data_IF_985778088107
#
_entry.id   IF_985778088107
#
_cell.length_a   1.000
_cell.length_b   1.000
_cell.length_c   1.000
_cell.angle_alpha   90.00
_cell.angle_beta   90.00
_cell.angle_gamma   90.00
#
_symmetry.space_group_name_H-M   'P 1'
#
loop_
_entity.id
_entity.type
_entity.pdbx_description
1 polymer ?
#
# COMPACT_ATOMS: atom_id res chain seq x y z
N UNK A 1 10.13 -10.56 4.96
CA UNK A 1 10.66 -11.80 4.10
C UNK A 1 9.90 -11.99 2.32
N UNK A 2 8.93 -11.00 2.36
CA UNK A 2 8.46 -10.55 0.80
C UNK A 2 9.47 -9.19 -0.13
N UNK A 3 10.54 -8.65 0.54
CA UNK A 3 11.20 -7.82 0.28
C UNK A 3 12.19 -8.99 -1.44
N UNK A 4 12.02 -7.87 -2.38
CA UNK A 4 12.82 -8.91 -3.52
C UNK A 4 14.17 -8.52 -3.58
N UNK A 5 14.69 -9.87 -4.09
CA UNK A 5 16.10 -9.91 -4.00
C UNK A 5 16.89 -8.72 -4.44
N UNK A 6 16.39 -8.12 -5.80
CA UNK A 6 16.70 -7.14 -6.27
C UNK A 6 16.43 -5.67 -5.34
N UNK A 7 15.37 -5.67 -4.82
CA UNK A 7 15.55 -4.34 -3.71
C UNK A 7 16.32 -4.57 -2.26
N UNK A 8 16.89 -6.21 -2.15
CA UNK A 8 17.76 -6.11 -1.07
C UNK A 8 19.12 -6.03 -1.46
N UNK A 9 19.33 -6.51 -2.84
CA UNK A 9 20.70 -5.93 -2.75
C UNK A 9 20.76 -4.92 -2.89
N UNK A 10 19.97 -3.67 -3.41
CA UNK A 10 20.17 -1.99 -3.72
C UNK A 10 20.21 -1.57 -2.13
N UNK A 11 19.47 -1.84 -1.39
CA UNK A 11 19.45 -1.67 -0.07
C UNK A 11 21.07 -1.60 0.45
N UNK A 12 21.29 -2.97 0.42
CA UNK A 12 21.94 -3.09 0.89
C UNK A 12 23.52 -2.94 0.59
N UNK A 13 23.74 -2.35 -0.74
CA UNK A 13 24.53 -1.26 -1.09
C UNK A 13 24.53 0.12 -1.14
N UNK A 14 23.18 0.73 -0.25
CA UNK A 14 23.17 1.90 -0.39
C UNK A 14 23.52 2.83 0.59
N UNK A 15 24.28 3.96 0.50
CA UNK A 15 25.04 5.14 1.58
C UNK A 15 24.07 5.38 2.21
N UNK A 16 22.94 5.32 1.80
CA UNK A 16 21.42 6.42 2.58
C UNK A 16 20.34 5.94 2.13
N UNK A 17 19.64 5.34 3.36
CA UNK A 17 18.58 4.80 3.49
C UNK A 17 16.99 5.93 3.68
N UNK A 18 16.25 6.25 2.56
CA UNK A 18 15.39 7.33 3.00
C UNK A 18 13.42 6.58 3.22
N UNK A 19 13.47 6.90 4.09
CA UNK A 19 11.73 6.01 4.20
C UNK A 19 10.84 7.20 5.17
N UNK A 20 9.76 7.12 4.72
CA UNK A 20 8.52 7.94 5.29
C UNK A 20 8.54 7.19 6.42
N UNK A 21 8.42 8.31 7.58
CA UNK A 21 7.80 8.17 9.00
C UNK A 21 6.53 9.40 9.73
N UNK A 22 6.01 9.04 10.24
CA UNK A 22 4.71 9.87 10.72
C UNK A 22 5.74 10.51 12.10
N UNK A 23 4.92 11.63 12.20
CA UNK A 23 5.99 13.03 13.19
C UNK A 23 6.35 12.79 14.31
N UNK A 24 5.32 11.62 15.13
CA UNK A 24 5.55 11.07 16.16
C UNK A 24 5.55 9.70 16.07
N UNK A 25 5.58 8.88 15.66
CA UNK A 25 6.07 7.09 15.80
C UNK A 25 7.41 6.72 14.70
N UNK A 26 7.29 5.76 14.75
CA UNK A 26 8.58 4.56 14.17
C UNK A 26 7.38 4.19 12.69
N UNK A 27 8.88 4.38 11.88
CA UNK A 27 8.24 3.91 10.68
C UNK A 27 8.07 2.53 10.42
N UNK A 28 6.93 1.87 10.20
CA UNK A 28 6.64 0.62 9.65
C UNK A 28 8.04 -0.08 8.16
N UNK A 29 7.64 0.27 7.54
CA UNK A 29 8.89 0.13 6.28
C UNK A 29 10.32 0.37 6.78
N UNK A 30 11.01 1.15 7.60
CA UNK A 30 12.12 1.01 8.40
C UNK A 30 12.59 -0.07 9.17
N UNK A 31 11.51 -0.48 10.28
CA UNK A 31 11.09 -1.39 11.04
C UNK A 31 11.42 -2.81 10.02
N UNK A 32 10.57 -3.21 8.95
CA UNK A 32 11.13 -4.25 7.90
C UNK A 32 12.30 -4.49 7.11
N UNK A 33 12.66 -2.93 6.91
CA UNK A 33 14.02 -2.85 6.41
C UNK A 33 15.05 -2.98 7.20
N UNK A 34 15.16 -3.06 8.32
CA UNK A 34 16.38 -2.79 9.75
C UNK A 34 16.61 -4.16 9.60
N UNK A 35 16.58 -5.40 9.60
CA UNK A 35 17.44 -6.50 9.80
C UNK A 35 18.06 -7.18 8.62
N UNK A 36 18.30 -5.84 7.62
CA UNK A 36 18.71 -6.34 6.36
C UNK A 36 19.64 -4.80 5.75
N UNK A 37 19.48 -3.96 6.69
CA UNK A 37 20.24 -3.01 6.73
C UNK A 37 22.10 -3.04 7.02
N UNK A 38 22.78 -2.49 6.33
CA UNK A 38 24.15 -2.82 6.53
C UNK A 38 24.43 -1.97 8.06
N UNK A 39 23.76 -1.29 8.70
CA UNK A 39 24.36 -0.77 9.82
C UNK A 39 25.16 0.70 10.19
N UNK A 40 25.65 0.74 9.03
CA UNK A 40 26.61 2.10 8.70
C UNK A 40 25.70 3.00 7.69
N UNK A 41 24.75 2.92 7.27
CA UNK A 41 24.28 3.76 6.34
C UNK A 41 23.50 4.89 7.26
N UNK A 42 23.32 5.90 6.25
CA UNK A 42 22.90 7.61 6.58
C UNK A 42 21.49 7.37 6.31
N UNK A 43 20.86 7.69 7.52
CA UNK A 43 19.24 7.66 7.28
C UNK A 43 18.08 9.26 6.93
N UNK A 44 17.78 9.17 6.03
CA UNK A 44 16.88 10.35 5.47
C UNK A 44 15.21 10.27 5.78
N UNK A 45 14.64 11.08 7.06
CA UNK A 45 13.52 11.11 7.57
C UNK A 45 12.57 11.64 6.63
N UNK A 46 11.62 11.13 6.46
CA UNK A 46 10.63 11.81 5.58
C UNK A 46 9.37 12.06 6.33
N UNK A 47 9.18 12.99 7.01
CA UNK A 47 8.15 13.36 8.07
C UNK A 47 6.98 13.49 7.65
N UNK A 48 5.97 12.41 7.63
CA UNK A 48 4.86 12.47 6.84
C UNK A 48 3.65 12.58 7.53
N UNK A 49 3.09 14.00 7.44
CA UNK A 49 2.06 14.20 8.76
C UNK A 49 0.97 13.39 8.39
N UNK A 50 0.12 12.93 10.00
CA UNK A 50 -0.90 11.57 9.49
C UNK A 50 -2.03 12.43 9.43
N UNK A 51 -2.42 13.75 8.12
CA UNK A 51 -2.76 14.44 8.25
C UNK A 51 -4.25 13.91 6.82
N UNK A 52 -4.97 14.13 7.02
CA UNK A 52 -6.56 14.02 5.74
C UNK A 52 -6.25 14.82 4.72
N UNK A 53 -5.87 15.74 5.02
CA UNK A 53 -5.27 17.32 3.79
C UNK A 53 -4.52 16.65 2.88
N UNK A 54 -4.48 17.30 1.48
CA UNK A 54 -3.80 16.95 0.50
C UNK A 54 -2.50 18.19 0.53
N UNK A 55 -2.78 19.01 0.88
CA UNK A 55 -1.73 20.14 0.63
C UNK A 55 -1.02 20.22 1.75
N UNK A 56 -0.72 20.07 3.14
CA UNK A 56 0.44 20.05 3.93
C UNK A 56 1.65 18.70 3.50
N UNK A 57 1.09 17.75 2.74
CA UNK A 57 2.00 16.79 2.56
C UNK A 57 2.85 17.45 1.43
N UNK A 58 2.69 18.62 0.45
CA UNK A 58 3.48 18.47 -0.44
C UNK A 58 4.48 18.83 -0.43
N UNK A 59 4.76 20.10 0.42
CA UNK A 59 6.31 20.37 1.17
C UNK A 59 7.08 19.41 2.00
N UNK A 60 6.30 18.96 2.40
CA UNK A 60 7.19 17.45 3.16
C UNK A 60 7.91 16.53 1.76
N UNK A 61 7.00 16.15 0.69
CA UNK A 61 8.50 15.78 -0.36
C UNK A 61 9.22 16.73 -0.94
N UNK A 62 8.32 17.93 -0.94
CA UNK A 62 9.86 18.85 -1.43
C UNK A 62 11.31 18.91 -0.40
N UNK A 63 11.11 18.69 0.67
CA UNK A 63 12.03 18.87 2.03
C UNK A 63 12.76 17.66 1.73
N UNK A 64 12.15 16.29 1.61
CA UNK A 64 12.99 15.25 1.56
C UNK A 64 13.16 14.97 -0.18
N UNK A 65 12.95 15.64 -0.99
CA UNK A 65 13.52 15.19 -2.04
C UNK A 65 15.12 16.44 -2.37
N UNK A 66 14.88 17.49 -1.32
CA UNK A 66 16.23 18.19 -1.57
C UNK A 66 17.00 17.62 -0.68
N UNK A 67 17.05 17.36 0.57
CA UNK A 67 17.78 16.02 1.24
C UNK A 67 18.40 14.64 0.32
N UNK A 68 17.35 14.18 -0.38
CA UNK A 68 17.80 13.31 -1.18
C UNK A 68 18.89 13.93 -2.34
N UNK A 69 18.52 14.88 -2.72
CA UNK A 69 19.33 15.46 -4.03
C UNK A 69 20.62 15.51 -3.77
N UNK A 70 20.78 16.29 -2.23
CA UNK A 70 21.78 16.81 -1.88
C UNK A 70 22.79 15.71 -1.47
N UNK A 71 22.28 14.40 -1.06
CA UNK A 71 23.13 13.08 -0.82
C UNK A 71 23.31 13.04 -2.72
N UNK A 72 22.65 12.76 -3.21
CA UNK A 72 22.67 12.00 -4.47
C UNK A 72 24.26 12.92 -4.92
N UNK A 73 24.06 14.32 -5.20
CA UNK A 73 25.13 15.01 -5.37
C UNK A 73 26.37 15.49 -4.65
N UNK A 74 26.74 14.86 -3.59
CA UNK A 74 27.72 14.34 -2.76
C UNK A 74 28.19 13.12 -3.30
N UNK A 75 27.91 12.16 -4.23
CA UNK A 75 28.04 11.31 -5.00
C UNK A 75 27.65 9.61 -4.28
N UNK A 76 26.33 9.96 -3.30
CA UNK A 76 25.85 8.99 -2.47
C UNK A 76 24.96 8.04 -3.61
N UNK A 77 24.95 6.39 -3.38
CA UNK A 77 23.46 5.97 -4.14
C UNK A 77 22.33 5.85 -2.24
N UNK A 78 21.27 6.37 -3.23
CA UNK A 78 20.46 6.70 -2.04
C UNK A 78 19.03 5.33 -2.38
N UNK A 79 18.86 4.37 -1.46
CA UNK A 79 17.95 3.76 -1.05
C UNK A 79 16.13 4.46 -0.48
N UNK A 80 15.32 4.63 -1.32
CA UNK A 80 13.79 5.02 -0.86
C UNK A 80 13.30 4.03 -0.36
N UNK A 81 13.08 3.68 0.71
CA UNK A 81 11.81 2.67 1.24
C UNK A 81 10.61 3.20 0.88
N UNK A 82 9.79 1.82 0.06
CA UNK A 82 8.02 2.35 0.65
C UNK A 82 7.39 0.87 0.69
N UNK A 83 6.61 0.94 1.67
CA UNK A 83 5.43 -0.41 1.77
C UNK A 83 4.80 -1.06 0.28
N UNK A 84 4.88 -2.34 0.24
CA UNK A 84 4.57 -2.96 -1.23
C UNK A 84 5.32 -2.32 -2.22
N UNK A 85 4.39 -1.64 -3.36
CA UNK A 85 4.92 -1.50 -4.37
C UNK A 85 5.25 0.07 -4.61
N UNK A 86 6.33 0.71 -4.94
CA UNK A 86 6.41 2.34 -5.35
C UNK A 86 5.58 3.23 -6.16
N UNK A 87 4.86 1.83 -7.22
CA UNK A 87 4.06 2.98 -7.95
C UNK A 87 2.72 2.33 -7.96
N UNK A 88 2.37 1.68 -6.82
CA UNK A 88 0.98 1.53 -6.55
C UNK A 88 0.45 1.10 -5.74
N UNK A 89 -0.27 2.44 -5.52
CA UNK A 89 -0.83 3.27 -4.29
C UNK A 89 0.22 3.78 -2.97
N UNK A 90 1.61 4.05 -3.05
CA UNK A 90 2.52 4.05 -3.01
C UNK A 90 2.66 5.61 -2.57
N UNK A 91 3.51 6.69 -1.58
CA UNK A 91 3.34 8.07 -1.67
C UNK A 91 4.88 8.25 -2.54
N UNK A 92 5.47 7.20 -2.67
CA UNK A 92 7.12 7.26 -3.66
C UNK A 92 6.77 8.22 -5.18
N UNK A 93 5.36 7.92 -5.40
CA UNK A 93 5.42 8.98 -7.02
C UNK A 93 5.57 10.31 -6.45
N UNK A 94 5.56 10.74 -5.49
CA UNK A 94 5.13 12.31 -5.08
C UNK A 94 6.89 12.59 -4.99
N UNK A 95 7.75 11.99 -4.52
CA UNK A 95 9.22 11.54 -4.32
C UNK A 95 10.45 12.09 -6.06
N UNK A 96 9.13 10.53 -6.74
CA UNK A 96 9.47 10.64 -8.29
C UNK A 96 9.33 11.45 -8.86
N UNK A 97 8.53 11.96 -8.98
CA UNK A 97 7.77 13.49 -9.41
C UNK A 97 8.97 14.50 -9.64
N UNK A 98 9.85 14.78 -8.28
CA UNK A 98 10.94 15.56 -8.27
C UNK A 98 11.84 15.24 -8.68
N UNK A 99 12.28 13.74 -8.22
CA UNK A 99 13.75 13.78 -8.91
C UNK A 99 14.04 12.97 -10.08
N UNK A 100 13.08 12.43 -10.91
CA UNK A 100 13.43 12.07 -11.78
C UNK A 100 13.82 12.63 -13.09
N UNK A 101 13.43 13.85 -12.84
CA UNK A 101 14.14 14.89 -13.97
C UNK A 101 15.53 15.00 -14.13
N UNK A 102 15.99 15.24 -13.04
CA UNK A 102 17.39 15.73 -12.64
C UNK A 102 18.15 14.70 -12.41
N UNK A 103 17.87 13.65 -11.81
CA UNK A 103 18.26 12.06 -11.29
C UNK A 103 18.04 10.54 -12.10
N UNK A 104 19.52 9.79 -12.21
CA UNK A 104 18.91 8.76 -12.72
C UNK A 104 18.01 7.97 -11.38
N UNK A 105 17.07 7.46 -11.76
CA UNK A 105 16.08 6.73 -10.71
C UNK A 105 15.38 5.67 -11.45
N UNK A 106 16.29 4.88 -10.68
CA UNK A 106 15.62 3.52 -10.95
C UNK A 106 14.61 2.79 -10.03
N UNK A 107 13.40 2.33 -10.56
CA UNK A 107 12.12 1.95 -9.84
C UNK A 107 12.21 0.09 -9.43
N UNK A 108 11.88 -0.40 -8.26
CA UNK A 108 12.23 -2.07 -8.03
C UNK A 108 10.51 -2.05 -7.49
N UNK A 109 10.12 -3.17 -8.50
CA UNK A 109 8.44 -3.77 -8.22
C UNK A 109 8.72 -4.42 -6.53
N UNK A 110 7.32 -4.28 -6.06
CA UNK A 110 7.42 -4.93 -4.82
C UNK A 110 6.15 -5.71 -4.90
N UNK A 111 6.11 -6.43 -3.82
CA UNK A 111 4.97 -7.37 -4.00
C UNK A 111 4.22 -6.16 -3.01
N UNK A 112 2.88 -6.00 -3.97
CA UNK A 112 1.87 -5.32 -3.58
C UNK A 112 0.81 -5.84 -2.16
N UNK A 113 0.24 -4.90 -1.55
CA UNK A 113 -0.76 -5.59 0.02
C UNK A 113 -2.17 -6.21 -0.98
N UNK A 114 -2.49 -5.75 -2.32
CA UNK A 114 -3.21 -6.79 -3.20
C UNK A 114 -2.97 -8.35 -2.64
N UNK A 115 -1.60 -8.59 -3.47
CA UNK A 115 -0.86 -9.86 -3.68
C UNK A 115 -0.75 -10.60 -2.21
N UNK A 116 -0.26 -9.82 -1.69
CA UNK A 116 -0.42 -10.61 0.00
C UNK A 116 -1.51 -10.47 0.51
N UNK A 117 -2.30 -10.09 0.40
CA UNK A 117 -3.63 -10.24 1.15
C UNK A 117 -4.65 -11.22 0.38
N UNK A 118 -4.32 -11.20 -0.97
CA UNK A 118 -5.07 -12.50 -1.65
C UNK A 118 -3.99 -13.74 -1.41
N UNK A 119 -2.57 -14.01 -1.18
CA UNK A 119 -2.38 -15.09 -0.64
C UNK A 119 -2.62 -15.22 0.91
N UNK A 120 -2.73 -14.22 1.77
CA UNK A 120 -3.08 -14.42 3.08
C UNK A 120 -4.61 -15.08 3.16
N UNK A 121 -5.44 -14.73 2.42
CA UNK A 121 -7.14 -14.86 2.02
C UNK A 121 -6.80 -16.72 1.84
N UNK A 122 -6.00 -17.02 0.72
CA UNK A 122 -6.28 -18.10 -0.29
C UNK A 122 -7.06 -17.96 -1.15
N UNK A 123 -7.40 -16.97 -1.50
CA UNK A 123 -8.59 -16.25 -2.30
C UNK A 123 -7.91 -15.80 -3.87
N UNK A 124 -7.67 -16.85 -4.80
CA UNK A 124 -7.49 -16.11 -6.16
C UNK A 124 -7.87 -14.95 -6.85
N UNK A 125 -7.38 -13.99 -7.43
CA UNK A 125 -7.92 -12.71 -7.56
C UNK A 125 -8.30 -12.69 -9.15
N UNK A 126 -7.95 -13.40 -9.71
CA UNK A 126 -8.84 -13.54 -11.33
C UNK A 126 -8.30 -14.86 -11.87
N UNK A 127 -9.16 -15.37 -12.74
CA UNK A 127 -8.43 -16.21 -13.93
C UNK A 127 -8.99 -15.78 -15.10
N UNK A 128 -8.09 -16.67 -16.44
CA UNK A 128 -8.75 -16.39 -17.77
C UNK A 128 -9.12 -15.09 -18.50
N UNK A 129 -10.79 -14.73 -18.11
CA UNK A 129 -11.27 -13.57 -19.08
C UNK A 129 -11.91 -12.33 -17.49
N UNK A 130 -11.43 -13.15 -16.22
CA UNK A 130 -11.73 -12.23 -15.11
C UNK A 130 -11.50 -10.98 -15.04
N UNK A 131 -12.08 -9.64 -14.75
CA UNK A 131 -11.66 -8.63 -14.50
C UNK A 131 -11.60 -8.39 -12.74
N UNK A 132 -10.48 -7.53 -12.52
CA UNK A 132 -10.17 -7.09 -11.22
C UNK A 132 -9.96 -5.87 -11.47
N UNK A 133 -10.60 -5.34 -10.42
CA UNK A 133 -10.85 -3.91 -9.62
C UNK A 133 -10.33 -3.63 -8.43
N UNK A 134 -9.33 -2.39 -8.41
CA UNK A 134 -8.61 -2.03 -7.36
C UNK A 134 -9.59 -0.33 -7.29
N UNK A 135 -10.25 -0.43 -5.71
CA UNK A 135 -11.31 0.44 -5.37
C UNK A 135 -10.77 1.17 -4.19
N UNK A 136 -10.45 2.47 -4.01
CA UNK A 136 -10.52 3.34 -3.37
C UNK A 136 -11.82 3.40 -2.26
N UNK A 137 -11.78 3.22 -0.87
CA UNK A 137 -12.66 3.46 -0.42
C UNK A 137 -13.15 4.90 -0.27
N UNK A 138 -12.59 5.54 -0.54
CA UNK A 138 -12.84 7.02 -0.47
C UNK A 138 -13.43 7.22 -1.46
N UNK A 139 -14.16 6.86 -2.82
CA UNK A 139 -14.99 7.13 -3.85
C UNK A 139 -16.04 6.93 -2.71
N UNK A 140 -17.55 8.12 -3.60
CA UNK A 140 -18.48 8.27 -3.09
C UNK A 140 -19.19 6.63 -3.14
N UNK A 141 -20.47 6.78 -2.72
CA UNK A 141 -21.32 5.40 -2.69
C UNK A 141 -21.68 4.75 -4.19
N UNK A 142 -21.96 5.89 -4.82
CA UNK A 142 -22.64 5.48 -6.57
C UNK A 142 -21.08 5.04 -7.55
N UNK A 143 -19.89 5.75 -7.25
CA UNK A 143 -19.16 5.05 -7.76
C UNK A 143 -18.31 3.87 -8.10
N UNK A 144 -18.59 3.69 -6.53
CA UNK A 144 -17.89 2.71 -5.90
C UNK A 144 -18.87 1.19 -6.11
N UNK A 145 -20.23 1.38 -6.05
CA UNK A 145 -21.13 0.60 -6.52
C UNK A 145 -20.95 -0.06 -8.02
N UNK A 146 -20.59 1.14 -8.92
CA UNK A 146 -20.92 1.13 -10.41
C UNK A 146 -19.39 0.30 -10.53
N UNK A 147 -18.38 0.22 -10.11
CA UNK A 147 -16.72 -0.39 -9.75
C UNK A 147 -16.98 -2.15 -9.59
N UNK A 148 -17.84 -1.92 -8.40
CA UNK A 148 -18.12 -3.10 -8.12
C UNK A 148 -18.62 -4.11 -8.60
N UNK A 149 -19.66 -3.15 -9.42
CA UNK A 149 -20.85 -3.91 -10.54
C UNK A 149 -19.99 -4.43 -11.39
N UNK A 150 -19.24 -4.06 -12.50
CA UNK A 150 -18.69 -4.06 -13.08
C UNK A 150 -17.24 -5.04 -13.25
N UNK A 151 -16.95 -5.84 -12.07
CA UNK A 151 -15.88 -6.04 -11.94
C UNK A 151 -16.11 -7.76 -11.46
N UNK A 152 -15.14 -9.11 -11.86
CA UNK A 152 -15.44 -10.00 -11.31
C UNK A 152 -14.93 -10.60 -9.78
N UNK A 153 -13.47 -9.64 -9.55
CA UNK A 153 -13.10 -9.43 -8.50
C UNK A 153 -12.97 -7.91 -8.44
N UNK A 154 -13.42 -7.52 -6.82
CA UNK A 154 -12.54 -6.23 -6.46
C UNK A 154 -12.10 -6.02 -5.52
N UNK A 155 -10.90 -5.09 -5.49
CA UNK A 155 -9.88 -4.88 -4.06
C UNK A 155 -10.33 -3.60 -3.41
N UNK A 156 -11.14 -3.74 -1.90
CA UNK A 156 -10.95 -2.20 -1.74
C UNK A 156 -9.88 -1.63 -1.03
N UNK A 157 -9.55 -0.83 -0.94
CA UNK A 157 -7.94 -0.22 -0.58
C UNK A 157 -8.71 0.65 0.35
N UNK A 158 -7.86 1.40 0.96
CA UNK A 158 -7.96 2.75 1.85
C UNK A 158 -9.91 2.50 2.74
N UNK A 159 -9.72 1.24 3.36
CA UNK A 159 -10.95 0.95 4.56
C UNK A 159 -10.88 1.68 5.27
N UNK A 160 -10.30 1.99 6.36
CA UNK A 160 -10.29 2.91 7.04
C UNK A 160 -11.44 3.43 8.19
N UNK A 161 -11.63 4.68 7.91
CA UNK A 161 -12.85 5.12 8.36
C UNK A 161 -14.51 5.15 7.27
N UNK A 162 -13.77 4.43 6.14
CA UNK A 162 -14.96 4.06 4.84
C UNK A 162 -15.57 2.94 5.34
N UNK A 163 -15.36 1.80 6.31
CA UNK A 163 -15.57 0.67 6.18
C UNK A 163 -17.02 0.69 6.52
N UNK A 164 -18.01 1.69 7.44
CA UNK A 164 -19.72 1.44 7.46
C UNK A 164 -20.05 1.71 6.10
N UNK A 165 -19.70 3.05 4.99
CA UNK A 165 -19.91 3.41 3.53
C UNK A 165 -19.66 1.87 2.82
N UNK A 166 -18.45 1.22 3.31
CA UNK A 166 -18.15 0.04 2.10
C UNK A 166 -18.46 -0.91 2.59
N UNK A 167 -19.48 -1.55 3.88
CA UNK A 167 -20.38 -2.42 4.20
C UNK A 167 -21.86 -2.18 3.81
N UNK A 168 -22.33 -0.88 3.63
CA UNK A 168 -23.63 -0.23 3.14
C UNK A 168 -23.32 -1.10 1.61
N UNK A 169 -22.77 -0.76 0.87
CA UNK A 169 -22.80 -0.89 -0.68
C UNK A 169 -23.05 -2.09 -0.88
N UNK A 170 -21.76 -2.74 0.27
CA UNK A 170 -21.41 -4.53 -0.50
C UNK A 170 -23.03 -5.10 0.06
N UNK A 171 -23.70 -4.52 1.22
CA UNK A 171 -24.87 -5.21 1.37
C UNK A 171 -26.22 -4.81 0.17
N UNK A 172 -26.61 -3.31 0.05
CA UNK A 172 -26.77 -3.04 -1.37
C UNK A 172 -27.01 -3.91 -2.56
N UNK A 173 -25.86 -4.37 -2.71
CA UNK A 173 -25.80 -5.17 -4.09
C UNK A 173 -25.51 -6.23 -4.00
N UNK A 174 -26.04 -6.80 -2.43
CA UNK A 174 -25.60 -8.80 -1.94
C UNK A 174 -24.39 -8.94 -2.08
N UNK A 175 -23.63 -8.95 -2.05
CA UNK A 175 -21.89 -8.98 -1.92
C UNK A 175 -21.25 -8.66 -0.56
N UNK A 176 -22.13 -9.03 0.04
CA UNK A 176 -21.59 -9.10 1.71
C UNK A 176 -20.91 -10.10 1.98
N UNK A 177 -21.65 -11.41 1.75
CA UNK A 177 -21.49 -12.86 2.08
C UNK A 177 -20.33 -13.43 1.15
N UNK A 178 -19.60 -12.22 -0.14
CA UNK A 178 -18.52 -12.66 -0.37
C UNK A 178 -17.58 -11.55 -0.32
N UNK A 179 -17.60 -10.93 0.42
CA UNK A 179 -16.41 -10.02 1.05
C UNK A 179 -15.67 -10.38 2.34
N UNK A 180 -14.26 -10.94 1.84
CA UNK A 180 -13.29 -10.90 3.12
C UNK A 180 -12.58 -10.58 2.98
N UNK A 181 -12.37 -9.91 4.63
CA UNK A 181 -11.47 -8.35 5.03
C UNK A 181 -10.57 -8.92 6.24
N UNK A 182 -9.42 -8.20 5.57
CA UNK A 182 -8.12 -8.61 6.23
C UNK A 182 -7.15 -7.27 6.41
N UNK A 183 -6.58 -7.42 7.86
CA UNK A 183 -6.03 -6.49 8.22
C UNK A 183 -4.69 -6.79 8.66
N UNK A 184 -3.10 -6.03 8.46
CA UNK A 184 -1.91 -6.58 8.93
C UNK A 184 -1.94 -7.28 8.38
N UNK A 185 -1.81 -7.59 6.92
CA UNK A 185 -1.64 -8.75 6.01
C UNK A 185 0.08 -9.38 6.33
N UNK A 186 0.29 -10.50 6.57
CA UNK A 186 1.65 -10.54 6.80
C UNK A 186 2.39 -10.50 7.87
N UNK A 187 1.68 -9.86 9.18
CA UNK A 187 2.12 -9.04 10.32
C UNK A 187 2.34 -10.12 11.49
N UNK A 188 2.68 -10.02 12.09
CA UNK A 188 2.59 -10.95 13.37
C UNK A 188 0.98 -10.64 13.86
N UNK A 189 0.42 -9.46 14.04
CA UNK A 189 -1.00 -9.18 14.05
C UNK A 189 -2.15 -9.24 13.46
N UNK A 190 -1.37 -9.74 12.11
CA UNK A 190 -2.71 -10.14 11.45
C UNK A 190 -4.01 -10.51 11.94
N UNK A 191 -4.90 -9.80 11.36
CA UNK A 191 -6.15 -11.00 11.57
C UNK A 191 -7.26 -10.76 10.18
N UNK A 192 -7.97 -11.69 10.40
CA UNK A 192 -8.81 -12.28 8.97
C UNK A 192 -10.32 -12.59 9.21
N UNK A 193 -11.49 -11.77 9.57
CA UNK A 193 -12.37 -12.20 9.92
C UNK A 193 -13.68 -11.72 9.02
N UNK A 194 -14.76 -12.87 9.11
CA UNK A 194 -15.79 -11.96 7.97
C UNK A 194 -16.64 -10.80 8.47
N UNK A 195 -16.57 -9.70 7.28
CA UNK A 195 -17.28 -8.54 6.91
C UNK A 195 -18.40 -8.35 8.11
N UNK A 196 -18.84 -9.69 8.34
CA UNK A 196 -20.32 -9.33 9.33
C UNK A 196 -20.30 -9.32 10.98
N UNK A 197 -18.79 -9.91 11.16
CA UNK A 197 -18.22 -9.81 12.31
C UNK A 197 -17.19 -8.36 13.08
N UNK A 198 -17.01 -7.39 11.88
CA UNK A 198 -16.49 -6.45 12.21
C UNK A 198 -17.62 -5.33 12.60
N UNK A 199 -17.71 -5.25 14.10
CA UNK A 199 -18.26 -3.75 14.96
C UNK A 199 -17.58 -2.24 14.66
N UNK A 200 -18.19 -1.71 14.50
CA UNK A 200 -17.91 -0.43 14.12
C UNK A 200 -18.25 0.07 12.71
N UNK A 201 -17.45 1.11 12.52
CA UNK A 201 -17.43 2.06 11.45
C UNK A 201 -16.30 2.32 10.43
N UNK A 202 -14.93 2.06 11.67
CA UNK A 202 -13.69 2.29 10.71
C UNK A 202 -13.32 0.75 11.20
N UNK A 203 -12.06 0.77 9.97
CA UNK A 203 -10.91 -0.15 10.38
C UNK A 203 -9.49 0.43 10.22
N UNK A 204 -8.60 -0.26 11.13
CA UNK A 204 -6.90 -0.12 10.51
C UNK A 204 -6.84 0.56 9.35
N UNK A 205 -5.21 0.96 9.16
CA UNK A 205 -4.85 2.08 7.90
C UNK A 205 -4.48 0.78 7.13
N UNK A 206 -3.79 -0.62 7.75
CA UNK A 206 -3.31 -1.47 6.67
C UNK A 206 -4.44 -1.99 6.80
N UNK A 207 -5.73 -2.51 5.65
CA UNK A 207 -6.73 -3.07 6.02
C UNK A 207 -7.08 -3.57 4.38
N UNK A 208 -7.84 -4.18 3.49
CA UNK A 208 -8.17 -4.07 2.46
C UNK A 208 -9.52 -5.42 2.93
N UNK A 209 -10.39 -5.03 1.46
CA UNK A 209 -11.95 -5.95 1.31
C UNK A 209 -11.78 -6.16 0.25
N UNK A 210 -12.02 -7.62 -0.28
CA UNK A 210 -11.35 -8.71 -1.35
C UNK A 210 -12.84 -9.17 -1.66
N UNK A 211 -13.39 -8.69 -2.61
CA UNK A 211 -14.77 -9.39 -3.13
C UNK A 211 -14.64 -9.98 -4.47
N UNK A 212 -14.92 -11.44 -3.95
CA UNK A 212 -15.22 -11.42 -5.16
C UNK A 212 -16.77 -12.30 -5.70
N UNK A 213 -17.16 -11.63 -6.79
CA UNK A 213 -18.80 -11.83 -6.93
C UNK A 213 -19.20 -13.23 -8.17
N UNK A 214 -18.26 -13.08 -9.11
CA UNK A 214 -18.00 -14.45 -10.04
C UNK A 214 -16.76 -14.93 -10.49
N UNK A 215 -16.50 -15.85 -11.20
CA UNK A 215 -15.57 -16.38 -11.80
C UNK A 215 -14.74 -18.00 -11.71
N UNK A 216 -14.06 -17.75 -12.87
CA UNK A 216 -14.16 -19.38 -13.41
C UNK A 216 -13.44 -20.28 -12.75
N UNK A 217 -12.58 -20.39 -11.81
CA UNK A 217 -12.15 -20.98 -10.54
C UNK A 217 -13.12 -21.86 -9.50
N UNK A 218 -14.11 -21.14 -9.37
CA UNK A 218 -14.68 -21.27 -7.95
C UNK A 218 -16.12 -21.81 -8.02
N UNK A 219 -16.84 -22.04 -9.19
CA UNK A 219 -17.79 -22.56 -10.03
C UNK A 219 -17.84 -23.92 -10.52
N UNK A 220 -16.93 -24.65 -10.29
CA UNK A 220 -16.81 -26.27 -10.61
C UNK A 220 -16.58 -26.78 -9.41
#
# INVERSE_FOLDING_TARGET
ELITLKALKILQAADVVAYPAPADGDSLVRSIAAPHMSGDQEEIIISTPMVTERYPAQDVYDEGAAEISAAVEAGKNVAVLCEGDPFFYGSFMYLFARLSESYAVQVVPGVTSLAACSAELALPLAARNDVVSVIPGTLDEEAMEAQLMASNTAAIIKVGRHLGKIKNVLEKIGAAERAHYIERATMENQRIVPLSELDGVSAPYFSMIIVRRNGEILDQ
#
